data_IF_647741215630
#
_entry.id   IF_647741215630
#
_cell.length_a   1.000
_cell.length_b   1.000
_cell.length_c   1.000
_cell.angle_alpha   90.00
_cell.angle_beta   90.00
_cell.angle_gamma   90.00
#
_symmetry.space_group_name_H-M   'P 1'
#
loop_
_entity.id
_entity.type
_entity.pdbx_description
1 polymer ?
#
# COMPACT_ATOMS: atom_id res chain seq x y z
N UNK A 1 -26.96 -28.01 50.23
CA UNK A 1 -26.65 -27.29 49.16
C UNK A 1 -27.14 -26.93 48.43
N UNK A 2 -27.97 -26.24 47.65
CA UNK A 2 -28.17 -25.81 46.69
C UNK A 2 -27.54 -25.05 45.64
N UNK A 3 -26.56 -25.43 44.75
CA UNK A 3 -25.62 -24.89 43.51
C UNK A 3 -26.63 -24.03 42.41
N UNK A 4 -26.46 -22.63 42.90
CA UNK A 4 -27.77 -21.74 41.99
C UNK A 4 -26.95 -21.79 40.69
N UNK A 5 -27.84 -22.49 39.73
CA UNK A 5 -27.63 -22.86 38.29
C UNK A 5 -27.54 -21.51 37.57
N UNK A 6 -28.28 -20.22 38.33
CA UNK A 6 -28.28 -19.21 37.45
C UNK A 6 -26.89 -18.43 37.15
N UNK A 7 -26.03 -18.41 38.19
CA UNK A 7 -24.61 -18.04 37.88
C UNK A 7 -23.88 -18.42 36.31
N UNK A 8 -23.92 -19.44 35.62
CA UNK A 8 -23.43 -19.35 34.76
C UNK A 8 -23.29 -19.26 33.71
N UNK A 9 -24.64 -18.36 33.22
CA UNK A 9 -25.94 -18.03 31.83
C UNK A 9 -25.48 -16.57 31.89
N UNK A 10 -24.78 -15.64 32.84
CA UNK A 10 -24.27 -14.05 32.69
C UNK A 10 -22.97 -14.12 32.43
N UNK A 11 -22.08 -15.49 31.74
CA UNK A 11 -20.64 -15.09 31.26
C UNK A 11 -20.69 -15.15 29.75
N UNK A 12 -21.83 -15.91 28.93
CA UNK A 12 -22.09 -15.08 27.37
C UNK A 12 -22.24 -14.31 26.67
N UNK A 13 -22.56 -13.23 27.87
CA UNK A 13 -22.82 -11.36 27.45
C UNK A 13 -21.34 -10.99 26.46
N UNK A 14 -20.42 -11.32 27.09
CA UNK A 14 -19.27 -10.62 27.00
C UNK A 14 -18.53 -10.93 25.54
N UNK A 15 -19.10 -11.76 24.41
CA UNK A 15 -18.95 -11.26 23.03
C UNK A 15 -18.99 -10.13 22.26
N UNK A 16 -18.62 -9.11 22.99
CA UNK A 16 -18.19 -7.75 21.95
C UNK A 16 -17.83 -7.70 20.89
N UNK A 17 -18.46 -7.91 20.13
CA UNK A 17 -18.46 -8.04 18.71
C UNK A 17 -16.73 -6.42 19.12
N UNK A 18 -15.48 -7.21 18.65
CA UNK A 18 -14.80 -6.35 18.68
C UNK A 18 -14.59 -5.38 17.70
N UNK A 19 -15.33 -4.36 17.21
CA UNK A 19 -15.34 -3.15 16.36
C UNK A 19 -13.84 -2.75 16.42
N UNK A 20 -12.87 -3.81 16.39
CA UNK A 20 -11.57 -3.16 15.86
C UNK A 20 -11.61 -2.57 14.68
N UNK A 21 -11.12 -1.01 15.18
CA UNK A 21 -11.54 -0.03 13.72
C UNK A 21 -10.32 -0.44 12.95
N UNK A 22 -10.63 -1.46 12.56
CA UNK A 22 -9.25 -1.97 11.35
C UNK A 22 -9.54 -1.05 10.22
N UNK A 23 -8.64 -0.18 10.10
CA UNK A 23 -8.20 0.79 8.97
C UNK A 23 -7.59 0.26 7.98
N UNK A 24 -7.57 0.19 6.66
CA UNK A 24 -7.48 0.15 5.31
C UNK A 24 -6.50 1.29 4.80
N UNK A 25 -5.46 1.37 4.52
CA UNK A 25 -5.15 2.85 4.11
C UNK A 25 -4.17 2.38 2.78
N UNK A 26 -5.09 2.92 1.09
CA UNK A 26 -4.15 3.17 -0.08
C UNK A 26 -3.51 4.16 0.40
N UNK A 27 -2.46 4.30 -0.43
CA UNK A 27 -1.29 4.95 -0.51
C UNK A 27 -0.41 5.00 -1.52
N UNK A 28 0.33 5.77 -1.93
CA UNK A 28 1.26 5.50 -2.91
C UNK A 28 2.15 6.84 -2.83
N UNK A 29 3.13 6.64 -4.18
CA UNK A 29 3.76 7.98 -4.26
C UNK A 29 3.85 8.26 -6.33
N UNK A 30 3.29 9.70 -6.65
CA UNK A 30 3.18 9.63 -8.11
C UNK A 30 4.01 10.26 -8.47
N UNK A 31 5.47 9.87 -8.83
CA UNK A 31 6.27 10.57 -9.20
C UNK A 31 6.62 10.47 -11.20
N UNK A 32 5.99 11.90 -11.78
CA UNK A 32 6.08 11.85 -12.87
C UNK A 32 6.64 13.16 -13.83
N UNK A 33 7.97 13.41 -14.59
CA UNK A 33 8.87 14.56 -14.99
C UNK A 33 8.49 14.23 -16.72
N UNK A 34 9.20 15.80 -16.73
CA UNK A 34 9.60 15.73 -18.18
C UNK A 34 11.01 15.56 -18.20
N UNK A 35 11.59 15.07 -19.18
CA UNK A 35 13.13 15.04 -19.05
C UNK A 35 13.64 15.29 -20.59
N UNK A 36 14.77 16.06 -20.65
CA UNK A 36 15.31 16.02 -21.91
C UNK A 36 16.83 16.01 -21.99
N UNK A 37 16.92 14.64 -22.18
CA UNK A 37 18.46 14.34 -23.09
C UNK A 37 19.09 14.92 -23.89
N UNK A 38 20.23 15.40 -24.24
CA UNK A 38 21.37 15.38 -25.16
C UNK A 38 22.62 14.47 -25.39
N UNK A 39 22.22 14.40 -26.71
CA UNK A 39 23.53 13.48 -26.81
C UNK A 39 23.39 12.29 -26.79
N UNK A 40 21.98 11.24 -27.05
CA UNK A 40 21.94 10.11 -27.24
C UNK A 40 22.15 9.43 -28.02
N UNK A 41 22.22 8.09 -27.93
CA UNK A 41 23.46 7.86 -29.34
C UNK A 41 22.44 7.06 -30.32
N UNK A 42 22.18 7.26 -31.71
CA UNK A 42 22.02 7.29 -32.75
C UNK A 42 22.60 6.87 -33.81
N UNK A 43 21.92 6.85 -34.67
CA UNK A 43 22.40 6.22 -36.15
C UNK A 43 23.84 7.09 -37.15
N UNK A 44 23.49 8.42 -36.49
CA UNK A 44 23.97 9.65 -37.03
C UNK A 44 25.13 10.50 -36.48
N UNK A 45 26.25 10.48 -36.32
CA UNK A 45 27.28 11.30 -35.62
C UNK A 45 26.75 12.39 -34.89
N UNK A 46 27.19 12.48 -34.28
CA UNK A 46 26.70 13.67 -32.91
C UNK A 46 25.72 13.60 -32.10
N UNK A 47 24.86 12.05 -32.04
CA UNK A 47 23.85 11.55 -31.40
C UNK A 47 22.76 12.55 -31.60
N UNK A 48 21.74 12.09 -30.96
CA UNK A 48 20.34 13.09 -31.10
C UNK A 48 19.96 14.14 -29.50
N UNK A 49 18.83 14.27 -29.83
CA UNK A 49 17.70 15.30 -28.48
C UNK A 49 16.94 14.72 -29.04
N UNK A 50 16.65 14.07 -26.87
CA UNK A 50 15.46 13.41 -27.31
C UNK A 50 14.62 14.01 -25.88
N UNK A 51 13.12 14.65 -25.71
CA UNK A 51 12.17 15.11 -24.89
C UNK A 51 11.24 13.44 -24.96
N UNK A 52 11.05 13.27 -23.47
CA UNK A 52 10.49 12.21 -23.04
C UNK A 52 9.65 12.63 -21.57
N UNK A 53 8.61 12.07 -21.68
CA UNK A 53 7.78 12.14 -20.25
C UNK A 53 8.77 10.88 -19.01
N UNK A 54 8.91 10.89 -18.16
CA UNK A 54 9.37 9.58 -17.47
C UNK A 54 9.16 9.73 -16.09
N UNK A 55 8.82 8.24 -15.62
CA UNK A 55 8.27 7.81 -14.11
C UNK A 55 9.20 7.89 -13.25
N UNK A 56 9.23 8.53 -11.74
CA UNK A 56 10.00 7.72 -11.00
C UNK A 56 11.39 8.66 -10.82
N UNK A 57 11.69 9.46 -11.36
CA UNK A 57 13.14 10.19 -11.14
C UNK A 57 13.28 10.41 -10.21
N UNK A 58 12.33 10.92 -9.16
CA UNK A 58 12.93 11.90 -7.80
C UNK A 58 12.81 9.84 -6.70
N UNK A 59 11.51 9.44 -7.04
CA UNK A 59 11.36 8.42 -6.34
C UNK A 59 10.31 7.21 -6.90
N UNK A 60 10.44 5.94 -6.63
CA UNK A 60 9.87 4.74 -7.37
C UNK A 60 8.64 4.80 -6.90
N UNK A 61 7.65 5.61 -8.33
CA UNK A 61 6.19 5.39 -8.28
C UNK A 61 5.93 4.12 -8.12
N UNK A 62 4.51 4.27 -7.24
CA UNK A 62 3.94 3.17 -6.82
C UNK A 62 2.87 3.49 -5.80
N UNK A 63 1.59 2.21 -5.88
CA UNK A 63 0.32 2.41 -5.38
C UNK A 63 1.04 1.35 -3.63
N UNK A 64 -0.12 1.18 -3.05
CA UNK A 64 -0.53 -0.05 -1.89
C UNK A 64 -1.46 0.01 -1.07
N UNK A 65 -1.63 -0.80 -0.50
CA UNK A 65 -2.45 -0.93 0.81
C UNK A 65 -1.76 -1.60 1.97
N UNK A 66 -2.06 -0.55 3.39
CA UNK A 66 -1.55 -1.12 4.41
C UNK A 66 -2.42 -1.31 5.30
N UNK A 67 -2.69 -2.01 6.50
CA UNK A 67 -3.74 -2.02 7.38
C UNK A 67 -3.03 -2.48 8.42
N UNK A 68 -3.33 -2.46 10.03
CA UNK A 68 -3.45 -2.89 11.09
C UNK A 68 -4.85 -3.32 11.74
N UNK A 69 -5.11 -4.91 12.19
CA UNK A 69 -6.57 -5.08 12.71
C UNK A 69 -6.01 -5.73 14.12
N UNK A 70 -6.66 -5.59 14.89
CA UNK A 70 -6.61 -5.50 15.87
C UNK A 70 -7.46 -6.87 16.66
N UNK A 71 -6.81 -8.03 17.18
CA UNK A 71 -7.08 -9.30 17.28
C UNK A 71 -7.92 -9.48 18.84
N UNK A 72 -7.31 -8.50 19.80
CA UNK A 72 -7.59 -8.34 20.89
C UNK A 72 -6.55 -8.97 22.10
N UNK A 73 -6.87 -8.18 23.19
CA UNK A 73 -5.50 -8.55 24.02
C UNK A 73 -4.33 -8.15 23.82
N UNK A 74 -3.97 -7.36 23.05
CA UNK A 74 -2.95 -6.23 22.64
C UNK A 74 -2.34 -7.45 21.26
N UNK A 75 -2.66 -8.11 20.76
CA UNK A 75 -2.59 -8.87 19.69
C UNK A 75 -2.98 -7.90 18.39
N UNK A 76 -2.10 -7.74 17.40
CA UNK A 76 -2.71 -6.79 16.13
C UNK A 76 -1.74 -7.97 14.88
N UNK A 77 -2.77 -7.80 13.74
CA UNK A 77 -2.56 -8.29 12.52
C UNK A 77 -1.89 -6.81 12.08
N UNK A 78 -0.59 -7.02 10.97
CA UNK A 78 -0.39 -6.08 9.95
C UNK A 78 -0.15 -6.40 8.94
N UNK A 79 -0.38 -5.92 7.62
CA UNK A 79 -0.40 -6.49 6.28
C UNK A 79 -0.05 -4.54 5.41
N UNK A 80 1.04 -5.43 4.30
CA UNK A 80 1.20 -4.33 3.52
C UNK A 80 1.43 -4.83 2.56
N UNK A 81 0.63 -4.11 0.98
CA UNK A 81 0.65 -4.56 -0.29
C UNK A 81 1.39 -3.39 -1.15
N UNK A 82 2.12 -3.71 -2.07
CA UNK A 82 2.58 -2.53 -2.84
C UNK A 82 2.85 -3.21 -4.40
N UNK A 83 2.57 -1.68 -5.15
CA UNK A 83 3.02 -2.69 -6.59
C UNK A 83 3.11 -1.05 -7.14
N UNK A 84 4.02 -1.10 -8.12
CA UNK A 84 5.09 -0.09 -8.81
C UNK A 84 4.62 -0.22 -10.01
N UNK A 85 4.66 1.32 -10.52
CA UNK A 85 3.29 1.74 -11.85
C UNK A 85 4.33 2.88 -12.16
N UNK A 86 4.25 2.82 -13.62
CA UNK A 86 5.01 3.79 -14.51
C UNK A 86 3.83 4.38 -14.94
N UNK A 87 3.68 5.95 -14.01
CA UNK A 87 3.08 6.80 -15.02
C UNK A 87 3.08 7.31 -16.54
N UNK A 88 4.35 7.06 -17.36
CA UNK A 88 4.67 7.62 -18.52
C UNK A 88 3.62 6.39 -19.62
N UNK A 89 4.02 5.18 -19.01
CA UNK A 89 3.62 3.98 -20.12
C UNK A 89 1.74 3.68 -19.56
N UNK A 90 1.68 3.77 -18.09
CA UNK A 90 0.58 2.81 -17.33
C UNK A 90 1.26 1.35 -17.45
N UNK A 91 2.61 1.31 -17.45
CA UNK A 91 2.85 -0.42 -17.03
C UNK A 91 3.42 -0.64 -15.33
N UNK A 92 2.98 -2.14 -15.22
CA UNK A 92 3.03 -2.31 -13.73
C UNK A 92 4.60 -2.59 -14.21
N UNK A 93 5.38 -1.97 -13.29
CA UNK A 93 6.77 -2.30 -12.49
C UNK A 93 6.49 -3.73 -11.36
N UNK A 94 7.13 -4.84 -11.70
CA UNK A 94 7.53 -6.05 -11.04
C UNK A 94 8.42 -5.25 -9.60
#
# INVERSE_FOLDING_TARGET
MKISRIAVASLGLFATTAFAQSSVTLYGVADAGIEYLSNVPSASPGGSNQVRMTSGNMSTSRWGLRGVEDLGGGLKAIFELESGISFDTGAQNC
#
